data_IF_360224225025
#
_entry.id   IF_360224225025
#
_cell.length_a   1.000
_cell.length_b   1.000
_cell.length_c   1.000
_cell.angle_alpha   90.00
_cell.angle_beta   90.00
_cell.angle_gamma   90.00
#
_symmetry.space_group_name_H-M   'P 1'
#
loop_
_entity.id
_entity.type
_entity.pdbx_description
1 polymer ?
#
# COMPACT_ATOMS: atom_id res chain seq x y z
N UNK A 1 -9.32 8.24 -33.75
CA UNK A 1 -10.84 7.41 -33.90
C UNK A 1 -10.49 6.26 -33.57
N UNK A 2 -11.01 5.69 -32.34
CA UNK A 2 -11.04 4.34 -31.89
C UNK A 2 -11.37 3.59 -32.73
N UNK A 3 -10.92 2.55 -32.95
CA UNK A 3 -11.43 1.49 -34.07
C UNK A 3 -12.40 0.42 -32.80
N UNK A 4 -13.54 0.62 -32.66
CA UNK A 4 -14.07 -0.45 -32.08
C UNK A 4 -13.46 -1.90 -32.93
N UNK A 5 -12.96 -2.98 -32.57
CA UNK A 5 -13.08 -4.44 -32.87
C UNK A 5 -14.19 -4.92 -32.46
N UNK A 6 -14.74 -5.20 -33.81
CA UNK A 6 -15.91 -6.10 -33.39
C UNK A 6 -15.89 -7.88 -32.81
N UNK A 7 -17.07 -8.24 -32.28
CA UNK A 7 -16.94 -9.35 -31.98
C UNK A 7 -16.08 -11.30 -32.91
N UNK A 8 -17.24 -10.44 -33.57
CA UNK A 8 -16.53 -11.63 -35.24
C UNK A 8 -15.26 -11.60 -35.14
N UNK A 9 -14.70 -10.22 -35.44
CA UNK A 9 -13.46 -9.95 -36.18
C UNK A 9 -12.61 -10.33 -34.76
N UNK A 10 -12.98 -10.21 -33.58
CA UNK A 10 -11.92 -10.65 -32.32
C UNK A 10 -12.10 -12.17 -32.37
N UNK A 11 -13.56 -13.11 -32.68
CA UNK A 11 -13.14 -14.36 -32.64
C UNK A 11 -12.20 -15.12 -34.02
N UNK A 12 -12.26 -14.78 -35.34
CA UNK A 12 -11.16 -14.75 -36.40
C UNK A 12 -9.93 -14.30 -35.98
N UNK A 13 -10.03 -13.44 -35.55
CA UNK A 13 -8.45 -12.99 -34.60
C UNK A 13 -7.79 -14.04 -33.65
N UNK A 14 -8.73 -14.45 -32.47
CA UNK A 14 -8.18 -15.50 -31.94
C UNK A 14 -7.90 -16.98 -32.12
N UNK A 15 -8.82 -17.30 -33.12
CA UNK A 15 -8.84 -18.66 -33.60
C UNK A 15 -7.47 -18.85 -34.69
N UNK A 16 -6.85 -17.50 -35.34
CA UNK A 16 -5.94 -17.51 -36.43
C UNK A 16 -4.48 -17.99 -35.62
N UNK A 17 -4.54 -16.54 -34.70
CA UNK A 17 -3.84 -16.61 -33.36
C UNK A 17 -3.29 -18.30 -32.95
N UNK A 18 -4.61 -18.98 -32.32
CA UNK A 18 -4.15 -20.16 -32.01
C UNK A 18 -3.38 -21.23 -32.92
N UNK A 19 -3.86 -21.03 -34.24
CA UNK A 19 -3.32 -22.22 -35.61
C UNK A 19 -2.09 -22.07 -35.45
N UNK A 20 -1.95 -20.50 -35.77
CA UNK A 20 -0.31 -20.12 -35.68
C UNK A 20 0.44 -20.54 -34.44
N UNK A 21 -0.19 -21.15 -33.69
CA UNK A 21 0.37 -21.52 -32.44
C UNK A 21 0.66 -22.98 -32.51
N UNK A 22 -0.32 -23.62 -32.73
CA UNK A 22 0.41 -25.39 -33.24
C UNK A 22 1.12 -25.55 -34.01
N UNK A 23 1.38 -24.72 -35.69
CA UNK A 23 2.18 -25.30 -36.49
C UNK A 23 3.61 -24.76 -36.61
N UNK A 24 3.70 -23.74 -35.49
CA UNK A 24 4.95 -23.03 -35.47
C UNK A 24 5.58 -23.23 -33.89
N UNK A 25 6.17 -23.96 -33.27
CA UNK A 25 6.30 -24.03 -31.93
C UNK A 25 7.30 -22.92 -31.11
N UNK A 26 7.61 -21.55 -32.05
CA UNK A 26 8.27 -20.81 -31.45
C UNK A 26 7.29 -19.52 -30.86
N UNK A 27 6.17 -19.72 -30.78
CA UNK A 27 4.86 -18.57 -30.18
C UNK A 27 4.70 -18.40 -28.56
N UNK A 28 5.41 -20.05 -28.37
CA UNK A 28 5.19 -19.68 -26.78
C UNK A 28 5.99 -19.00 -26.12
N UNK A 29 7.09 -18.35 -26.67
CA UNK A 29 8.04 -17.74 -26.15
C UNK A 29 7.62 -16.01 -25.69
N UNK A 30 6.56 -15.86 -26.32
CA UNK A 30 5.83 -14.31 -26.69
C UNK A 30 4.99 -14.18 -25.58
N UNK A 31 4.79 -15.08 -24.57
CA UNK A 31 3.76 -14.59 -23.27
C UNK A 31 4.67 -14.48 -22.39
N UNK A 32 5.53 -13.36 -22.90
CA UNK A 32 6.32 -12.59 -21.34
C UNK A 32 5.38 -12.03 -21.30
N UNK A 33 5.12 -11.91 -20.05
CA UNK A 33 4.30 -11.35 -19.05
C UNK A 33 4.26 -9.60 -19.43
N UNK A 34 4.07 -9.04 -19.93
CA UNK A 34 4.03 -7.63 -20.27
C UNK A 34 4.56 -7.13 -19.08
N UNK A 35 5.63 -6.15 -18.68
CA UNK A 35 6.11 -5.45 -17.73
C UNK A 35 5.14 -4.78 -17.19
N UNK A 36 4.09 -5.05 -16.21
CA UNK A 36 2.89 -3.97 -15.89
C UNK A 36 3.56 -2.51 -15.63
N UNK A 37 3.18 -1.91 -16.66
CA UNK A 37 3.34 -0.30 -16.79
C UNK A 37 3.55 0.22 -15.53
N UNK A 38 4.47 0.73 -15.32
CA UNK A 38 4.58 2.07 -13.56
C UNK A 38 3.24 2.26 -13.14
N UNK A 39 2.73 1.73 -12.01
CA UNK A 39 1.44 1.99 -11.61
C UNK A 39 1.41 3.21 -10.43
N UNK A 40 1.29 4.46 -10.94
CA UNK A 40 1.33 5.44 -9.77
C UNK A 40 0.00 5.44 -8.81
N UNK A 41 -0.89 5.23 -9.04
CA UNK A 41 -1.89 4.93 -8.43
C UNK A 41 -2.87 3.76 -8.42
N UNK A 42 -3.02 2.94 -7.70
CA UNK A 42 -3.97 1.72 -7.55
C UNK A 42 -5.35 1.95 -6.61
N UNK A 43 -6.57 1.39 -7.04
CA UNK A 43 -7.58 1.88 -6.41
C UNK A 43 -8.58 0.17 -6.70
N UNK A 44 -8.55 -0.10 -5.53
CA UNK A 44 -9.35 -1.47 -5.12
C UNK A 44 -10.45 -1.08 -4.19
N UNK A 45 -11.55 -1.71 -4.43
CA UNK A 45 -13.21 -1.31 -3.88
C UNK A 45 -13.86 -2.60 -3.76
N UNK A 46 -14.43 -2.62 -1.73
CA UNK A 46 -14.99 -3.24 -1.64
C UNK A 46 -15.15 -3.96 -0.18
N UNK A 47 -15.95 -4.73 0.71
CA UNK A 47 -15.95 -4.72 1.94
C UNK A 47 -15.13 -5.19 2.89
N UNK A 48 -13.76 -5.87 1.85
CA UNK A 48 -13.24 -6.96 2.42
C UNK A 48 -11.54 -5.61 2.77
N UNK A 49 -11.71 -5.04 3.67
CA UNK A 49 -10.68 -4.07 3.52
C UNK A 49 -9.07 -4.93 3.72
N UNK A 50 -9.06 -5.96 4.15
CA UNK A 50 -7.96 -7.03 4.31
C UNK A 50 -7.40 -7.04 3.12
N UNK A 51 -7.79 -7.79 2.13
CA UNK A 51 -7.55 -8.57 0.81
C UNK A 51 -7.87 -7.03 -0.42
N UNK A 52 -8.51 -5.95 -0.16
CA UNK A 52 -8.04 -4.89 -0.85
C UNK A 52 -7.08 -4.51 -1.05
N UNK A 53 -6.91 -3.92 0.68
CA UNK A 53 -5.19 -3.30 0.84
C UNK A 53 -4.57 -4.14 0.37
N UNK A 54 -3.97 -5.81 0.13
CA UNK A 54 -3.29 -6.31 -0.29
C UNK A 54 -3.05 -5.71 -1.99
N UNK A 55 -4.52 -6.71 -2.69
CA UNK A 55 -4.33 -5.93 -3.65
C UNK A 55 -3.95 -4.77 -4.39
N UNK A 56 -4.74 -3.61 -3.68
CA UNK A 56 -3.71 -2.31 -3.71
C UNK A 56 -2.38 -2.23 -3.98
N UNK A 57 -1.66 -2.88 -2.91
CA UNK A 57 -0.13 -2.66 -3.06
C UNK A 57 0.33 -3.48 -4.02
N UNK A 58 -0.09 -4.66 -4.28
CA UNK A 58 0.22 -6.14 -5.64
C UNK A 58 0.50 -4.87 -6.99
N UNK A 59 -1.31 -4.18 -6.93
CA UNK A 59 -1.22 -3.27 -7.86
C UNK A 59 0.28 -2.08 -8.44
N UNK A 60 0.33 -2.01 -7.40
CA UNK A 60 1.36 -0.50 -6.84
C UNK A 60 3.00 -1.36 -7.13
N UNK A 61 2.70 -2.49 -7.51
CA UNK A 61 4.07 -3.22 -8.28
C UNK A 61 4.76 -3.98 -6.33
N UNK A 62 3.89 -4.58 -5.19
CA UNK A 62 4.01 -5.24 -4.31
C UNK A 62 4.67 -4.21 -3.56
N UNK A 63 4.84 -4.90 -2.19
CA UNK A 63 5.68 -4.12 -0.87
C UNK A 63 7.23 -4.00 -0.99
N UNK A 64 7.58 -4.97 -2.06
CA UNK A 64 8.98 -4.78 -2.18
C UNK A 64 9.79 -3.48 -2.92
N UNK A 65 8.69 -2.58 -3.44
CA UNK A 65 9.01 -1.55 -4.05
C UNK A 65 9.33 -0.45 -2.64
N UNK A 66 8.94 -0.69 -1.86
CA UNK A 66 8.86 -0.04 -1.14
C UNK A 66 9.83 -0.01 0.39
N UNK A 67 9.59 -1.54 1.08
CA UNK A 67 10.31 -1.71 2.00
C UNK A 67 10.72 -3.01 1.56
N UNK A 68 12.34 -2.63 2.01
CA UNK A 68 13.73 -3.36 1.86
C UNK A 68 13.98 -4.37 3.25
N UNK A 69 14.89 -5.62 2.62
CA UNK A 69 15.15 -6.60 3.77
C UNK A 69 15.62 -5.73 4.72
N UNK A 70 15.83 -5.51 6.33
CA UNK A 70 16.52 -4.47 7.23
C UNK A 70 15.59 -3.07 7.31
N UNK A 71 15.12 -2.78 6.65
CA UNK A 71 14.35 -1.61 6.84
C UNK A 71 13.88 -1.23 8.38
N UNK A 72 13.96 0.01 9.30
CA UNK A 72 13.19 0.73 10.40
C UNK A 72 11.89 1.11 9.65
N UNK A 73 10.97 0.13 9.29
CA UNK A 73 9.57 0.80 8.54
C UNK A 73 8.73 1.56 10.06
N UNK A 74 8.48 2.67 9.56
CA UNK A 74 7.40 3.88 10.47
C UNK A 74 6.13 3.55 9.04
N UNK A 75 5.00 3.48 10.47
CA UNK A 75 3.89 3.38 9.99
C UNK A 75 2.92 4.86 10.66
N UNK A 76 2.38 5.48 9.97
CA UNK A 76 1.56 6.59 10.40
C UNK A 76 -0.03 6.24 10.17
N UNK A 77 -1.30 5.11 11.11
CA UNK A 77 -2.34 5.47 10.43
C UNK A 77 -3.01 6.57 10.99
N UNK A 78 -4.26 6.99 10.63
CA UNK A 78 -5.10 7.41 11.07
C UNK A 78 -5.78 7.46 12.81
N UNK A 79 -6.03 8.00 13.37
CA UNK A 79 -6.52 7.63 15.04
C UNK A 79 -6.78 9.11 15.75
N UNK A 80 -7.62 9.73 15.17
CA UNK A 80 -8.53 11.27 15.25
C UNK A 80 -9.65 10.82 16.37
N UNK A 81 -10.18 9.69 16.28
CA UNK A 81 -11.35 9.57 17.79
C UNK A 81 -12.14 7.83 17.11
N UNK A 82 -13.44 7.84 17.76
CA UNK A 82 -13.64 6.23 17.90
C UNK A 82 -14.91 6.57 16.84
N UNK A 83 -15.00 7.10 16.28
CA UNK A 83 -16.18 7.27 15.18
C UNK A 83 -15.68 6.82 13.79
N UNK A 84 -16.33 5.82 13.39
CA UNK A 84 -15.98 5.48 11.93
C UNK A 84 -15.39 6.13 11.13
N UNK A 85 -14.55 6.57 9.95
CA UNK A 85 -14.32 7.33 9.09
C UNK A 85 -13.21 8.24 9.54
N UNK A 86 -12.71 8.46 11.41
CA UNK A 86 -12.23 9.51 11.51
C UNK A 86 -10.71 8.30 12.10
N UNK A 87 -10.42 7.02 11.85
CA UNK A 87 -9.26 5.81 11.87
C UNK A 87 -9.27 5.23 10.79
N UNK A 88 -7.74 4.91 10.84
CA UNK A 88 -7.81 3.81 9.59
C UNK A 88 -8.17 2.50 9.83
N UNK A 89 -8.63 1.72 9.48
CA UNK A 89 -9.34 0.66 9.86
C UNK A 89 -8.54 -0.24 10.05
N UNK A 90 -8.49 -1.12 11.33
CA UNK A 90 -7.74 -2.11 11.65
C UNK A 90 -6.89 -3.35 11.07
N UNK A 91 -7.82 -3.83 9.91
CA UNK A 91 -7.34 -4.43 9.03
C UNK A 91 -6.49 -4.11 8.44
N UNK A 92 -7.04 -3.14 7.56
CA UNK A 92 -5.65 -1.93 6.70
C UNK A 92 -4.33 -1.96 7.35
N UNK A 93 -4.15 -1.69 8.38
CA UNK A 93 -3.14 -1.42 9.12
C UNK A 93 -2.21 -2.98 9.40
N UNK A 94 -3.06 -4.13 10.25
CA UNK A 94 -2.83 -5.08 9.53
C UNK A 94 -1.98 -5.98 8.57
N UNK A 95 -2.62 -5.63 7.20
CA UNK A 95 -2.00 -6.39 6.45
C UNK A 95 -1.25 -5.64 5.69
N UNK A 96 -0.67 -3.95 6.34
CA UNK A 96 0.58 -3.76 5.71
C UNK A 96 1.59 -3.83 7.00
N UNK A 97 1.05 -4.16 7.97
CA UNK A 97 1.98 -4.42 8.83
C UNK A 97 2.60 -6.15 8.25
N UNK A 98 1.88 -6.86 8.18
CA UNK A 98 2.03 -8.18 7.70
C UNK A 98 3.17 -7.94 6.31
N UNK A 99 3.16 -7.11 5.63
CA UNK A 99 2.98 -7.14 3.96
C UNK A 99 5.07 -6.65 4.55
N UNK A 100 5.31 -5.82 5.34
CA UNK A 100 6.44 -4.87 5.94
C UNK A 100 7.33 -6.07 6.63
N UNK A 101 6.32 -7.18 7.20
CA UNK A 101 7.49 -8.35 8.16
C UNK A 101 7.49 -9.33 6.82
N UNK A 102 6.51 -9.53 6.02
CA UNK A 102 7.06 -10.75 5.07
C UNK A 102 8.06 -10.33 3.95
N UNK A 103 8.52 -9.02 3.60
CA UNK A 103 9.42 -8.08 3.16
C UNK A 103 11.05 -8.32 4.03
N UNK A 104 11.27 -8.81 4.85
CA UNK A 104 11.62 -8.61 5.72
C UNK A 104 12.34 -7.45 6.73
N UNK A 105 11.52 -6.61 6.84
CA UNK A 105 11.89 -5.38 7.38
C UNK A 105 12.25 -5.53 9.43
N UNK A 106 13.11 -5.11 9.34
CA UNK A 106 13.95 -5.23 10.89
C UNK A 106 12.99 -4.65 11.62
N UNK A 107 12.24 -3.96 11.92
CA UNK A 107 11.79 -3.06 12.44
C UNK A 107 10.27 -2.69 11.78
N UNK A 108 9.14 -2.59 12.33
CA UNK A 108 7.84 -2.11 12.15
C UNK A 108 7.18 -1.25 13.26
N UNK A 109 7.30 0.35 13.16
CA UNK A 109 6.76 1.30 14.23
C UNK A 109 5.67 2.06 13.67
N UNK A 110 4.37 1.52 14.21
CA UNK A 110 3.36 2.81 14.40
C UNK A 110 3.56 4.17 15.28
N UNK A 111 3.31 4.94 14.69
CA UNK A 111 4.11 5.84 15.30
C UNK A 111 2.47 7.35 15.75
N UNK A 112 2.87 7.86 16.52
CA UNK A 112 2.02 8.67 16.62
C UNK A 112 2.49 9.73 18.12
N UNK A 113 1.38 11.14 18.23
CA UNK A 113 1.90 11.90 19.40
C UNK A 113 0.30 11.65 19.97
N UNK A 114 -0.91 11.30 19.30
CA UNK A 114 -2.23 10.97 19.95
C UNK A 114 -2.23 10.38 21.39
N UNK A 115 -3.14 10.70 22.07
CA UNK A 115 -2.54 9.79 23.55
C UNK A 115 -3.29 8.58 23.37
N UNK A 116 -3.05 7.38 24.78
CA UNK A 116 -3.39 5.98 24.28
C UNK A 116 -4.69 5.93 23.99
N UNK A 117 -5.40 6.45 24.59
CA UNK A 117 -7.27 6.51 24.58
C UNK A 117 -7.51 6.58 23.10
N UNK A 118 -7.11 7.25 22.51
CA UNK A 118 -7.46 7.12 20.77
C UNK A 118 -7.32 6.05 20.27
N UNK A 119 -5.89 4.83 20.70
CA UNK A 119 -5.10 3.84 19.72
C UNK A 119 -6.37 2.72 20.55
N UNK A 120 -6.87 3.14 21.64
CA UNK A 120 -7.90 1.97 22.49
C UNK A 120 -9.24 2.16 21.80
N UNK A 121 -9.47 3.33 21.84
CA UNK A 121 -10.98 3.76 20.98
C UNK A 121 -11.08 3.22 19.79
N UNK A 122 -10.13 3.41 18.82
CA UNK A 122 -9.97 2.80 17.40
C UNK A 122 -9.75 1.54 17.72
N UNK A 123 -9.66 0.45 18.42
CA UNK A 123 -9.24 -0.90 18.22
C UNK A 123 -7.63 -0.91 17.68
N UNK A 124 -6.80 0.42 17.31
CA UNK A 124 -5.60 0.20 16.33
C UNK A 124 -4.44 -0.71 17.66
N UNK A 125 -4.63 -0.22 18.56
CA UNK A 125 -3.76 -1.11 19.70
C UNK A 125 -3.20 -2.78 19.58
N UNK A 126 -4.63 -2.78 19.83
CA UNK A 126 -4.71 -4.35 19.61
C UNK A 126 -4.00 -4.91 18.00
N UNK A 127 -4.25 -4.25 16.93
CA UNK A 127 -4.19 -5.19 15.49
C UNK A 127 -2.38 -4.56 15.73
N UNK A 128 -1.92 -3.37 16.16
CA UNK A 128 -0.47 -3.47 16.62
C UNK A 128 0.20 -4.38 17.07
N UNK A 129 -0.13 -4.50 18.61
CA UNK A 129 0.34 -5.45 19.09
C UNK A 129 0.20 -7.26 18.73
N UNK A 130 -0.92 -7.33 18.23
CA UNK A 130 -1.64 -8.59 17.81
C UNK A 130 -0.28 -8.91 16.51
N UNK A 131 0.14 -8.16 15.72
CA UNK A 131 0.77 -8.52 14.79
C UNK A 131 2.50 -8.06 14.80
N UNK A 132 2.31 -8.09 16.36
CA UNK A 132 4.12 -8.14 16.66
C UNK A 132 4.55 -6.81 16.52
N UNK A 133 3.89 -5.88 15.91
CA UNK A 133 4.43 -4.57 15.56
C UNK A 133 4.97 -3.88 16.72
N UNK A 134 5.44 -2.43 17.25
CA UNK A 134 5.47 -1.42 17.95
C UNK A 134 4.56 -0.38 18.31
N UNK A 135 4.00 0.42 19.08
CA UNK A 135 3.45 1.87 19.20
C UNK A 135 4.30 2.56 19.82
N UNK A 136 4.70 3.53 19.05
CA UNK A 136 5.72 4.28 19.46
C UNK A 136 5.29 5.92 19.87
N UNK A 137 4.57 5.97 20.77
CA UNK A 137 3.46 7.48 21.07
C UNK A 137 4.99 8.40 21.84
N UNK A 138 4.71 9.44 20.24
CA UNK A 138 5.82 10.46 20.97
C UNK A 138 5.24 12.07 21.54
N UNK A 139 5.90 12.52 22.83
CA UNK A 139 5.19 13.39 23.09
C UNK A 139 5.43 14.57 22.30
N UNK A 140 4.19 15.43 21.64
CA UNK A 140 4.87 16.54 20.63
C UNK A 140 5.74 17.76 21.79
N UNK A 141 5.12 17.88 22.76
CA UNK A 141 5.46 19.15 23.61
C UNK A 141 7.21 18.92 24.01
N UNK A 142 7.59 17.29 24.03
CA UNK A 142 9.11 17.04 24.34
C UNK A 142 9.99 17.46 23.21
N UNK A 143 10.78 18.61 23.22
CA UNK A 143 11.83 19.47 22.39
C UNK A 143 13.03 17.85 22.13
N UNK A 144 13.30 17.05 23.20
CA UNK A 144 13.86 16.18 23.17
C UNK A 144 14.13 15.13 22.27
N UNK A 145 13.38 14.91 21.64
CA UNK A 145 12.49 13.74 20.57
C UNK A 145 12.61 14.71 19.76
N UNK A 146 12.86 15.59 19.39
CA UNK A 146 13.10 16.41 17.70
C UNK A 146 14.16 17.13 17.71
N UNK A 147 14.54 17.53 16.66
CA UNK A 147 15.81 17.79 16.31
C UNK A 147 15.54 19.29 15.22
N UNK A 148 16.05 20.12 14.95
CA UNK A 148 15.31 21.50 13.89
C UNK A 148 16.43 20.97 12.89
N UNK A 149 15.70 21.04 11.63
CA UNK A 149 16.18 20.42 10.15
C UNK A 149 15.73 21.35 9.73
N UNK A 150 17.22 21.87 8.61
CA UNK A 150 16.12 23.19 7.77
C UNK A 150 15.22 22.52 6.83
N UNK A 151 14.53 23.77 6.29
CA UNK A 151 13.43 23.61 5.21
C UNK A 151 13.74 24.52 4.06
N UNK A 152 14.35 24.47 3.02
CA UNK A 152 15.29 25.24 2.12
C UNK A 152 13.98 25.46 1.66
N UNK A 153 13.20 25.56 1.09
CA UNK A 153 12.22 26.01 0.48
C UNK A 153 10.71 26.40 1.14
N UNK A 154 11.05 26.53 2.53
CA UNK A 154 9.98 26.85 3.36
C UNK A 154 9.36 28.06 3.52
N UNK A 155 8.10 28.48 3.14
CA UNK A 155 7.67 30.02 2.81
C UNK A 155 7.00 29.96 4.41
N UNK A 156 7.23 30.87 4.78
CA UNK A 156 6.21 31.26 6.35
C UNK A 156 4.30 31.23 5.81
N UNK A 157 3.90 30.37 6.32
CA UNK A 157 2.25 30.90 6.03
C UNK A 157 1.76 31.87 6.27
N UNK A 158 1.56 32.65 5.33
CA UNK A 158 0.87 34.40 5.97
C UNK A 158 -0.07 33.82 6.88
N UNK A 159 -0.24 34.95 7.78
CA UNK A 159 -1.30 35.18 9.05
C UNK A 159 -2.18 35.31 8.62
N UNK A 160 -3.36 34.66 9.13
CA UNK A 160 -4.95 34.72 8.45
C UNK A 160 -5.42 36.24 8.62
#
# INVERSE_FOLDING_TARGET
MTKKIGRREFFKRTAKIGISAVVGGSVLSQFSCSKAAECDIAVVSGGDYRNNTIKAVELLGGIEKFVHKGDKVAILPNTQSRHPGTYTNPDVVRAVIRMCKKAGAAEVNCLSWLTPKHWSDSGLDKAVIEEGANLKLIDRDDESLYTTVPVPRGTKRPSP
#
